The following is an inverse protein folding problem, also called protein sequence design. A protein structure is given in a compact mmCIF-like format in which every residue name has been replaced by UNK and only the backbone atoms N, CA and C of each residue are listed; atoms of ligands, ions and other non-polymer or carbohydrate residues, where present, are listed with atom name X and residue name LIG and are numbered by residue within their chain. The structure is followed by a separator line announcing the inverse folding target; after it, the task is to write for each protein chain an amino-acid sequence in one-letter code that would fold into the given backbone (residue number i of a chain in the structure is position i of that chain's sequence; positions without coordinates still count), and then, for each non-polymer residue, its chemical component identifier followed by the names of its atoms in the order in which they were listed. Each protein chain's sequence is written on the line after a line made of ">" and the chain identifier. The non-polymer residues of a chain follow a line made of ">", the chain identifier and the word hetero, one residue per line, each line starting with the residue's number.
data_IF_245408511446
#
_entry.id   IF_245408511446
#
_cell.length_a   1.000
_cell.length_b   1.000
_cell.length_c   1.000
_cell.angle_alpha   90.00
_cell.angle_beta   90.00
_cell.angle_gamma   90.00
#
_symmetry.space_group_name_H-M   'P 1'
#
loop_
_entity.id
_entity.type
_entity.pdbx_description
1 polymer ?
#
# COMPACT_ATOMS: atom_id res chain seq x y z
N UNK A 1 48.65 -7.25 -6.42
CA UNK A 1 47.68 -6.24 -5.92
C UNK A 1 46.34 -6.99 -5.51
N UNK A 2 45.96 -6.23 -4.54
CA UNK A 2 44.84 -6.68 -3.77
C UNK A 2 43.60 -6.08 -4.26
N UNK A 3 42.46 -6.61 -4.79
CA UNK A 3 41.65 -6.75 -5.20
C UNK A 3 40.32 -5.65 -3.83
N UNK A 4 40.00 -4.89 -4.05
CA UNK A 4 38.83 -3.93 -3.42
C UNK A 4 37.42 -4.44 -3.57
N UNK A 5 36.51 -5.19 -2.99
CA UNK A 5 35.10 -5.59 -3.36
C UNK A 5 34.08 -4.69 -2.35
N UNK A 6 33.51 -3.82 -2.99
CA UNK A 6 32.17 -2.99 -2.48
C UNK A 6 31.08 -3.91 -2.87
N UNK A 7 30.43 -4.73 -1.57
CA UNK A 7 29.38 -4.77 -1.50
C UNK A 7 28.13 -3.56 -0.61
N UNK A 8 26.88 -3.73 -1.70
CA UNK A 8 25.96 -2.93 -1.17
C UNK A 8 24.77 -3.68 -0.59
N UNK A 9 24.12 -3.44 0.41
CA UNK A 9 22.73 -4.47 0.56
C UNK A 9 21.92 -3.46 1.16
N UNK A 10 20.78 -3.83 0.41
CA UNK A 10 19.44 -3.32 0.27
C UNK A 10 19.05 -3.29 1.86
N UNK A 11 18.40 -2.52 2.70
CA UNK A 11 17.99 -2.77 4.13
C UNK A 11 16.57 -3.23 4.10
N UNK A 12 15.46 -3.31 3.40
CA UNK A 12 13.67 -3.66 3.75
C UNK A 12 13.89 -5.16 2.91
N UNK A 13 13.59 -6.44 3.37
CA UNK A 13 13.43 -6.90 3.21
C UNK A 13 14.79 -7.95 2.57
N UNK A 14 16.23 -7.34 2.72
CA UNK A 14 17.15 -8.08 2.51
C UNK A 14 17.82 -8.38 3.74
N UNK A 15 17.79 -6.81 4.92
CA UNK A 15 18.72 -7.50 6.06
C UNK A 15 17.83 -6.85 7.10
N UNK A 16 16.53 -6.74 7.11
CA UNK A 16 15.32 -6.93 7.92
C UNK A 16 13.77 -7.14 7.37
N UNK A 17 13.57 -8.31 8.31
CA UNK A 17 11.78 -8.11 7.30
C UNK A 17 11.30 -6.92 8.08
N UNK A 18 11.41 -6.03 7.00
CA UNK A 18 10.50 -5.10 7.95
C UNK A 18 8.81 -5.10 7.37
N UNK A 19 8.02 -6.07 6.42
CA UNK A 19 7.04 -6.18 6.14
C UNK A 19 6.08 -6.39 7.36
N UNK A 20 6.42 -6.57 8.16
CA UNK A 20 5.20 -6.94 9.34
C UNK A 20 4.87 -5.62 10.32
N UNK A 21 5.95 -4.66 10.02
CA UNK A 21 6.02 -2.97 11.03
C UNK A 21 5.42 -2.04 9.26
N UNK A 22 5.29 -2.11 8.13
CA UNK A 22 5.01 -1.40 7.54
C UNK A 22 3.44 -1.87 7.24
N UNK A 23 3.11 -2.99 7.47
CA UNK A 23 1.31 -3.36 7.43
C UNK A 23 1.50 -2.81 9.12
N UNK A 24 1.84 -2.89 10.15
CA UNK A 24 1.07 -2.36 10.94
C UNK A 24 0.66 -0.57 10.97
N UNK A 25 1.82 0.06 10.14
CA UNK A 25 1.71 1.46 9.89
C UNK A 25 0.63 1.67 9.08
N UNK A 26 0.52 1.23 7.66
CA UNK A 26 -0.91 0.67 7.10
C UNK A 26 -2.06 0.67 7.59
N UNK A 27 -2.41 -0.45 8.49
CA UNK A 27 -3.61 -0.62 9.38
C UNK A 27 -3.36 0.58 10.27
N UNK A 28 -2.56 1.10 10.72
CA UNK A 28 -2.85 1.94 11.58
C UNK A 28 -3.39 3.25 10.58
N UNK A 29 -2.95 3.96 9.75
CA UNK A 29 -3.73 4.65 9.05
C UNK A 29 -5.18 4.37 8.24
N UNK A 30 -5.26 3.07 7.70
CA UNK A 30 -7.05 2.38 7.12
C UNK A 30 -7.64 2.77 8.56
N UNK A 31 -7.25 2.01 9.66
CA UNK A 31 -8.34 1.76 10.72
C UNK A 31 -8.87 4.02 11.36
N UNK A 32 -7.41 4.55 11.14
CA UNK A 32 -7.54 5.79 11.66
C UNK A 32 -8.65 7.12 10.82
N UNK A 33 -8.82 6.39 9.41
CA UNK A 33 -9.68 7.27 8.73
C UNK A 33 -10.98 6.04 8.05
N UNK A 34 -11.56 5.09 8.94
CA UNK A 34 -12.29 4.23 8.83
C UNK A 34 -12.13 3.22 7.93
N UNK A 35 -11.58 3.18 7.25
CA UNK A 35 -11.25 2.21 5.94
C UNK A 35 -10.52 0.72 6.67
N UNK A 36 -10.90 -0.24 5.84
CA UNK A 36 -10.69 -1.84 6.46
C UNK A 36 -9.32 -1.71 6.16
N UNK A 37 -9.18 -2.70 7.51
CA UNK A 37 -7.28 -3.14 7.11
C UNK A 37 -7.35 -4.42 6.55
N UNK A 38 -6.02 -4.68 6.09
CA UNK A 38 -5.67 -5.43 5.13
C UNK A 38 -4.48 -6.61 6.12
N UNK A 39 -4.36 -7.41 5.22
CA UNK A 39 -3.52 -8.56 5.83
C UNK A 39 -2.34 -8.50 5.52
N UNK A 40 -1.17 -9.27 6.23
CA UNK A 40 0.18 -9.27 5.28
C UNK A 40 0.44 -9.58 4.37
N UNK A 41 -0.30 -11.00 3.89
CA UNK A 41 -0.47 -11.35 2.62
C UNK A 41 -0.89 -10.67 1.31
N UNK A 42 -2.15 -10.13 1.65
CA UNK A 42 -2.85 -9.21 0.56
C UNK A 42 -1.88 -8.12 0.62
N UNK A 43 -1.44 -7.39 1.43
CA UNK A 43 -0.47 -6.70 0.42
C UNK A 43 1.27 -6.60 0.80
N UNK A 44 2.00 -7.81 0.84
CA UNK A 44 3.34 -8.45 0.85
C UNK A 44 3.96 -7.79 -0.59
N UNK A 45 3.41 -7.87 -1.78
CA UNK A 45 3.84 -8.26 -3.11
C UNK A 45 3.63 -6.21 -3.32
N UNK A 46 3.21 -5.56 -2.58
CA UNK A 46 2.72 -4.19 -2.84
C UNK A 46 3.94 -3.53 -2.05
N UNK A 47 4.54 -3.94 -0.83
CA UNK A 47 5.43 -3.44 0.04
C UNK A 47 6.74 -2.48 -1.09
N UNK A 48 7.28 -3.20 -1.62
CA UNK A 48 8.30 -2.46 -2.79
C UNK A 48 8.13 -1.84 -4.00
N UNK A 49 6.62 -1.39 -3.77
CA UNK A 49 6.21 -0.16 -4.95
C UNK A 49 6.06 0.87 -4.12
N UNK A 50 6.19 1.36 -2.92
CA UNK A 50 6.32 2.42 -2.33
C UNK A 50 4.90 2.73 -2.11
N UNK A 51 5.07 3.94 -0.88
CA UNK A 51 4.04 4.24 -0.09
C UNK A 51 2.62 4.70 -0.69
N UNK A 52 2.76 4.89 -1.88
CA UNK A 52 1.50 5.17 -3.05
C UNK A 52 0.77 4.35 -3.39
N UNK A 53 1.37 3.37 -3.49
CA UNK A 53 0.85 2.15 -4.55
C UNK A 53 0.07 1.25 -3.40
N UNK A 54 0.95 1.61 -2.20
CA UNK A 54 0.17 0.58 -1.07
C UNK A 54 -1.28 1.15 -0.74
N UNK A 55 -1.39 2.47 -0.36
CA UNK A 55 -2.68 3.53 0.17
C UNK A 55 -3.24 3.29 -1.05
N UNK A 56 -3.37 3.91 -2.29
CA UNK A 56 -4.08 3.51 -3.49
C UNK A 56 -4.52 2.32 -3.92
N UNK A 57 -4.12 1.03 -3.32
CA UNK A 57 -4.48 -0.26 -4.21
C UNK A 57 -5.45 -0.21 -2.55
N UNK A 58 -5.31 -0.20 -1.61
CA UNK A 58 -5.87 -0.50 -0.34
C UNK A 58 -7.19 0.72 -0.46
N UNK A 59 -7.39 1.51 -1.10
CA UNK A 59 -8.32 2.53 -1.13
C UNK A 59 -9.10 2.00 -2.29
N UNK A 60 -8.47 1.60 -3.79
CA UNK A 60 -9.14 1.31 -5.10
C UNK A 60 -10.46 0.48 -4.66
N UNK A 61 -10.36 -0.60 -3.63
CA UNK A 61 -11.88 -1.62 -3.66
C UNK A 61 -12.70 -0.91 -3.14
N UNK A 62 -12.73 0.16 -2.09
CA UNK A 62 -13.50 0.74 -1.53
C UNK A 62 -14.39 1.91 -2.54
N UNK A 63 -12.98 2.77 -3.15
CA UNK A 63 -14.08 3.97 -3.68
C UNK A 63 -14.17 3.27 -5.16
N UNK A 64 -14.36 1.94 -5.58
CA UNK A 64 -15.01 1.15 -6.74
C UNK A 64 -16.63 1.41 -6.08
N UNK A 65 -16.50 0.72 -4.95
CA UNK A 65 -17.97 0.22 -4.42
C UNK A 65 -18.80 1.28 -4.13
N UNK A 66 -17.73 2.65 -3.82
CA UNK A 66 -18.77 3.75 -3.35
C UNK A 66 -19.55 4.25 -4.25
N UNK A 67 -18.29 4.65 -5.72
CA UNK A 67 -18.98 5.13 -6.85
C UNK A 67 -19.82 4.11 -7.54
N UNK A 68 -19.74 2.84 -7.22
CA UNK A 68 -20.86 2.05 -7.93
C UNK A 68 -22.46 2.49 -7.04
N UNK A 69 -22.23 3.00 -5.81
CA UNK A 69 -23.82 3.61 -5.11
C UNK A 69 -24.34 4.54 -5.59
N UNK A 70 -23.35 5.72 -6.47
CA UNK A 70 -24.17 6.68 -6.80
C UNK A 70 -25.32 6.45 -8.01
N UNK A 71 -26.30 6.70 -8.00
CA UNK A 71 -27.35 6.75 -8.86
C UNK A 71 -27.36 7.31 -9.90
N UNK A 72 -26.88 8.78 -9.21
CA UNK A 72 -27.18 10.06 -10.51
C UNK A 72 -25.84 9.95 -11.09
N UNK A 73 -26.59 10.37 -12.96
CA UNK A 73 -25.41 10.17 -13.61
C UNK A 73 -24.90 11.38 -13.73
N UNK A 74 -25.57 12.56 -13.11
CA UNK A 74 -24.66 13.92 -13.02
C UNK A 74 -23.36 14.08 -12.15
N UNK A 75 -23.54 13.65 -11.06
CA UNK A 75 -22.58 13.50 -10.15
C UNK A 75 -21.62 12.23 -10.33
N UNK A 76 -21.91 11.34 -10.99
CA UNK A 76 -20.82 10.00 -11.28
C UNK A 76 -20.10 11.24 -12.45
N UNK A 77 -20.20 11.85 -13.24
CA UNK A 77 -19.10 12.44 -14.77
C UNK A 77 -18.92 13.56 -14.04
N UNK A 78 -18.86 14.11 -13.00
CA UNK A 78 -17.92 15.29 -12.21
C UNK A 78 -17.42 14.93 -11.23
N UNK A 79 -17.15 13.04 -10.92
CA UNK A 79 -16.24 12.92 -10.27
C UNK A 79 -15.12 11.97 -10.83
N UNK A 80 -14.96 12.29 -12.28
CA UNK A 80 -14.37 11.22 -13.04
C UNK A 80 -13.43 12.14 -13.98
#
# INVERSE_FOLDING_TARGET
>A
MTQKYTILFDLDGTLVDTAPDLMNAHNHVMTKYGYQTKSTEEIRNLVGKGASALIGRSLWGNAKEEFGKIKDQKTKNEMV
#
